data_IF_543187038598
#
_entry.id   IF_543187038598
#
_cell.length_a   1.000
_cell.length_b   1.000
_cell.length_c   1.000
_cell.angle_alpha   90.00
_cell.angle_beta   90.00
_cell.angle_gamma   90.00
#
_symmetry.space_group_name_H-M   'P 1'
#
loop_
_entity.id
_entity.type
_entity.pdbx_description
1 polymer ?
#
# COMPACT_ATOMS: atom_id res chain seq x y z
N UNK A 1 -3.39 -13.26 -2.96
CA UNK A 1 -4.37 -13.37 -4.35
C UNK A 1 -3.13 -13.51 -5.32
N UNK A 2 -2.62 -14.91 -5.54
CA UNK A 2 -1.89 -15.25 -6.74
C UNK A 2 -2.26 -16.63 -6.89
N UNK A 3 -3.08 -17.25 -6.61
CA UNK A 3 -3.33 -18.78 -6.64
C UNK A 3 -4.81 -19.04 -6.82
N UNK A 4 -5.39 -20.20 -7.87
CA UNK A 4 -6.98 -20.97 -8.03
C UNK A 4 -7.54 -20.62 -6.62
N UNK A 5 -6.52 -21.20 -5.50
CA UNK A 5 -7.04 -21.94 -3.77
C UNK A 5 -7.19 -20.61 -3.14
N UNK A 6 -6.96 -19.70 -3.52
CA UNK A 6 -7.20 -17.98 -2.36
C UNK A 6 -8.25 -17.48 -3.00
N UNK A 7 -9.59 -17.98 -2.29
CA UNK A 7 -11.13 -17.13 -2.50
C UNK A 7 -11.07 -15.58 -1.53
N UNK A 8 -11.59 -14.99 -2.11
CA UNK A 8 -11.58 -13.66 -1.59
C UNK A 8 -13.29 -13.35 -1.50
N UNK A 9 -13.57 -12.82 0.06
CA UNK A 9 -14.70 -12.77 0.26
C UNK A 9 -15.55 -11.80 0.17
N UNK A 10 -16.37 -10.56 -0.49
CA UNK A 10 -16.71 -9.35 -0.65
C UNK A 10 -17.30 -9.05 0.60
N UNK A 11 -17.12 -8.46 1.85
CA UNK A 11 -17.97 -8.27 3.14
C UNK A 11 -18.45 -7.19 3.10
N UNK A 12 -18.17 -6.09 2.39
CA UNK A 12 -19.46 -4.84 1.99
C UNK A 12 -18.65 -4.03 0.63
N UNK A 13 -19.47 -3.35 0.15
CA UNK A 13 -19.20 -2.33 -0.91
C UNK A 13 -20.04 -1.04 -0.39
N UNK A 14 -19.09 0.19 -0.76
CA UNK A 14 -19.41 1.44 -0.98
C UNK A 14 -19.71 2.57 -1.82
N UNK A 15 -20.65 3.17 -2.17
CA UNK A 15 -20.47 3.86 -3.03
C UNK A 15 -19.88 5.84 -2.47
N UNK A 16 -19.04 6.23 -3.26
CA UNK A 16 -18.40 7.32 -3.34
C UNK A 16 -18.75 8.12 -5.05
N UNK A 17 -19.44 9.34 -4.45
CA UNK A 17 -19.87 10.21 -5.96
C UNK A 17 -18.73 11.23 -6.09
N UNK A 18 -17.87 11.70 -5.14
CA UNK A 18 -16.60 12.68 -4.68
C UNK A 18 -15.89 11.92 -4.15
N UNK A 19 -14.65 12.04 -5.48
CA UNK A 19 -13.02 11.65 -5.44
C UNK A 19 -12.57 12.84 -5.77
N UNK A 20 -11.58 12.92 -4.33
CA UNK A 20 -10.92 13.80 -4.80
C UNK A 20 -9.42 13.66 -4.62
N UNK A 21 -8.42 14.30 -4.70
CA UNK A 21 -7.08 13.59 -4.57
C UNK A 21 -6.12 14.79 -4.12
N UNK A 22 -5.28 13.96 -2.94
CA UNK A 22 -4.62 15.05 -2.09
C UNK A 22 -3.15 14.79 -1.53
N UNK A 23 -2.54 15.58 -1.19
CA UNK A 23 -1.55 14.94 -0.55
C UNK A 23 -1.09 14.81 1.06
N UNK A 24 -0.16 13.61 0.99
CA UNK A 24 -0.67 13.26 2.71
C UNK A 24 0.73 12.17 2.87
N UNK A 25 1.54 12.92 4.19
CA UNK A 25 2.76 12.25 4.84
C UNK A 25 2.42 11.51 5.64
N UNK A 26 1.17 11.61 6.65
CA UNK A 26 0.55 10.12 7.64
C UNK A 26 -0.69 9.53 6.70
N UNK A 27 -0.25 8.00 6.33
CA UNK A 27 -0.53 7.21 5.70
C UNK A 27 -0.75 5.85 6.83
N UNK A 28 -1.88 5.31 7.31
CA UNK A 28 -2.12 4.24 8.37
C UNK A 28 -2.52 3.06 7.70
N UNK A 29 -1.99 2.03 8.13
CA UNK A 29 -2.09 0.82 7.08
C UNK A 29 -2.06 0.91 5.66
N UNK A 30 -1.10 1.56 5.35
CA UNK A 30 -1.51 1.52 3.74
C UNK A 30 -0.55 0.97 2.76
N UNK A 31 -0.71 0.44 1.50
CA UNK A 31 0.59 -0.17 0.68
C UNK A 31 1.02 1.51 -0.49
N UNK A 32 1.73 1.52 -0.01
CA UNK A 32 2.52 2.82 -1.48
C UNK A 32 2.98 1.98 -2.28
N UNK A 33 2.67 2.54 -3.61
CA UNK A 33 3.87 2.27 -5.15
C UNK A 33 4.93 2.93 -5.19
N UNK A 34 5.92 2.26 -4.94
CA UNK A 34 7.19 2.70 -5.32
C UNK A 34 8.00 2.15 -3.56
N UNK A 35 9.58 2.25 -3.74
CA UNK A 35 10.27 1.94 -2.82
C UNK A 35 10.90 3.21 -1.76
N UNK A 36 9.52 2.85 -0.86
CA UNK A 36 9.57 4.49 0.50
C UNK A 36 10.72 3.94 1.80
N UNK A 37 11.13 2.73 1.76
CA UNK A 37 11.90 2.29 2.81
C UNK A 37 13.00 3.75 2.96
N UNK A 38 13.70 4.23 2.30
CA UNK A 38 14.51 5.30 3.02
C UNK A 38 13.25 6.56 3.17
N UNK A 39 12.51 6.61 3.46
CA UNK A 39 11.71 7.94 3.23
C UNK A 39 10.55 8.42 4.42
N UNK A 40 11.00 6.72 5.18
CA UNK A 40 10.45 6.13 6.29
C UNK A 40 10.76 6.99 7.47
N UNK A 41 10.11 7.72 8.55
CA UNK A 41 10.34 7.72 10.05
C UNK A 41 9.64 7.28 11.48
N UNK A 42 9.99 7.33 12.08
CA UNK A 42 8.56 6.83 13.39
C UNK A 42 8.06 8.30 13.69
N UNK A 43 6.46 7.99 13.97
CA UNK A 43 6.11 8.75 14.35
C UNK A 43 6.28 8.82 15.85
N UNK A 44 7.25 9.74 16.18
CA UNK A 44 7.14 9.66 17.73
C UNK A 44 6.90 10.04 18.78
N UNK A 45 5.59 11.05 18.19
CA UNK A 45 4.21 11.70 19.08
C UNK A 45 3.19 10.49 18.93
N UNK A 46 2.87 9.97 18.25
CA UNK A 46 2.21 8.67 18.28
C UNK A 46 2.81 7.75 19.57
N UNK A 47 3.73 7.39 18.91
CA UNK A 47 4.49 6.37 19.90
C UNK A 47 4.73 6.72 21.49
N UNK A 48 4.72 7.99 22.02
CA UNK A 48 5.00 8.44 23.36
C UNK A 48 3.20 8.15 23.53
N UNK A 49 2.19 8.61 22.93
CA UNK A 49 0.78 8.93 23.50
C UNK A 49 0.10 7.04 23.79
N UNK A 50 0.70 6.39 22.72
CA UNK A 50 0.66 4.85 23.05
C UNK A 50 0.48 4.49 24.83
N UNK A 51 -0.48 3.98 25.21
CA UNK A 51 -0.29 3.19 26.53
C UNK A 51 -0.02 1.34 27.07
N UNK A 52 -0.08 1.37 25.48
CA UNK A 52 0.81 0.12 25.43
C UNK A 52 1.79 -0.07 24.63
N UNK A 53 2.99 -0.88 25.33
CA UNK A 53 3.95 -1.30 24.62
C UNK A 53 4.19 -2.26 23.46
N UNK A 54 4.93 -1.48 22.33
CA UNK A 54 4.45 -2.51 20.91
C UNK A 54 5.93 -2.34 20.02
N UNK A 55 6.43 -3.21 19.60
CA UNK A 55 7.93 -3.36 18.76
C UNK A 55 7.22 -2.49 17.38
N UNK A 56 8.15 -1.17 17.30
CA UNK A 56 8.51 -1.29 15.71
C UNK A 56 8.91 -2.09 14.77
N UNK A 57 7.95 -2.30 13.61
CA UNK A 57 8.65 -3.20 12.73
C UNK A 57 9.47 -2.22 11.79
N UNK A 58 10.26 -2.41 11.40
CA UNK A 58 10.87 -2.08 9.54
C UNK A 58 10.36 -1.99 9.13
N UNK A 59 10.29 -0.64 8.02
CA UNK A 59 9.67 -0.95 6.69
C UNK A 59 9.61 -2.09 5.94
N UNK A 60 8.36 -2.29 5.54
CA UNK A 60 8.11 -3.68 4.53
C UNK A 60 8.28 -3.14 3.10
N UNK A 61 9.08 -3.61 2.30
CA UNK A 61 9.20 -3.52 0.97
C UNK A 61 8.95 -4.53 0.16
N UNK A 62 8.19 -4.94 -0.57
CA UNK A 62 7.70 -6.03 -1.73
C UNK A 62 7.76 -6.12 -3.26
N UNK A 63 8.22 -6.77 -4.21
CA UNK A 63 7.82 -6.37 -5.73
C UNK A 63 6.49 -7.43 -5.98
N UNK A 64 5.46 -6.70 -5.94
CA UNK A 64 4.13 -6.70 -6.64
C UNK A 64 4.44 -7.44 -8.13
N UNK A 65 4.13 -8.60 -8.64
CA UNK A 65 4.31 -8.60 -9.88
C UNK A 65 2.80 -7.93 -10.94
N UNK A 66 3.56 -7.12 -11.48
CA UNK A 66 2.05 -6.29 -12.67
C UNK A 66 1.68 -6.28 -13.92
N UNK A 67 2.61 -7.49 -14.47
CA UNK A 67 2.43 -8.20 -15.63
C UNK A 67 2.79 -9.35 -16.00
N UNK A 68 2.14 -10.33 -16.92
CA UNK A 68 2.42 -11.53 -17.04
C UNK A 68 2.70 -12.10 -18.57
N UNK A 69 3.25 -12.83 -18.61
CA UNK A 69 3.22 -13.44 -20.16
C UNK A 69 2.97 -15.27 -19.67
N UNK A 70 2.47 -15.93 -20.68
CA UNK A 70 2.27 -17.53 -20.99
C UNK A 70 3.59 -18.46 -21.42
N UNK A 71 4.11 -18.77 -21.21
CA UNK A 71 5.36 -20.36 -21.67
C UNK A 71 3.99 -20.78 -22.55
N UNK A 72 5.35 -21.35 -23.61
CA UNK A 72 4.34 -22.27 -24.37
C UNK A 72 3.72 -23.48 -24.02
N UNK A 73 3.95 -23.70 -22.66
CA UNK A 73 3.11 -25.02 -22.05
C UNK A 73 1.85 -24.24 -21.04
N UNK A 74 1.83 -23.22 -21.87
CA UNK A 74 0.34 -22.56 -20.76
C UNK A 74 0.81 -21.67 -19.50
N UNK A 75 1.96 -22.10 -18.75
CA UNK A 75 1.96 -21.57 -17.67
C UNK A 75 2.49 -20.02 -17.75
N UNK A 76 1.48 -19.42 -16.54
CA UNK A 76 1.90 -17.99 -16.35
C UNK A 76 2.41 -17.46 -15.70
N UNK A 77 3.97 -16.46 -16.26
CA UNK A 77 5.02 -16.42 -15.48
C UNK A 77 5.02 -14.72 -15.32
N UNK A 78 5.53 -14.21 -14.78
CA UNK A 78 5.33 -12.84 -14.15
C UNK A 78 6.67 -12.41 -14.69
N UNK A 79 6.62 -11.18 -15.32
CA UNK A 79 7.49 -10.43 -16.71
C UNK A 79 8.12 -9.16 -15.66
N UNK A 80 6.89 -8.33 -15.19
CA UNK A 80 7.63 -7.04 -14.88
C UNK A 80 6.93 -7.01 -13.30
N UNK A 81 7.76 -6.52 -12.28
CA UNK A 81 7.23 -6.05 -10.90
C UNK A 81 7.12 -4.62 -10.44
N UNK A 82 6.49 -4.50 -9.61
CA UNK A 82 6.27 -3.09 -9.06
C UNK A 82 6.81 -3.00 -7.36
N UNK A 83 7.61 -2.64 -7.15
CA UNK A 83 8.22 -2.01 -5.79
C UNK A 83 7.27 -1.98 -4.95
N UNK A 84 6.29 -2.27 -3.63
CA UNK A 84 5.64 -1.45 -2.72
C UNK A 84 5.57 -1.65 -1.55
N UNK A 85 5.94 -0.30 -1.15
CA UNK A 85 5.93 -0.61 0.82
C UNK A 85 5.02 -0.16 1.37
N UNK A 86 4.99 -0.78 2.73
CA UNK A 86 3.47 -0.65 3.61
C UNK A 86 4.03 0.14 4.36
N UNK A 87 3.39 0.82 4.56
CA UNK A 87 2.68 2.28 5.68
C UNK A 87 2.26 1.42 7.07
N UNK A 88 3.06 1.14 8.02
CA UNK A 88 2.66 0.86 9.06
C UNK A 88 2.17 1.97 9.89
N UNK A 89 1.28 1.90 11.13
CA UNK A 89 0.59 3.04 11.82
C UNK A 89 1.47 3.76 12.90
N UNK A 90 2.64 3.48 12.90
CA UNK A 90 3.77 4.37 13.88
C UNK A 90 4.85 5.24 12.71
N UNK A 91 4.13 4.79 11.41
CA UNK A 91 5.27 5.48 10.63
C UNK A 91 4.72 6.64 9.78
N UNK A 92 5.46 7.89 9.35
CA UNK A 92 5.05 8.89 9.04
C UNK A 92 6.02 9.04 7.24
N UNK A 93 6.00 9.54 6.26
CA UNK A 93 6.87 9.66 5.22
C UNK A 93 7.39 11.32 5.45
N UNK A 94 8.76 11.60 5.04
CA UNK A 94 9.17 12.89 4.98
C UNK A 94 8.75 13.65 4.15
N UNK A 95 8.28 12.84 3.09
CA UNK A 95 7.83 13.37 1.18
C UNK A 95 6.32 13.18 1.70
N UNK A 96 5.37 14.13 1.11
CA UNK A 96 3.81 13.54 0.76
C UNK A 96 3.63 12.58 -0.52
N UNK A 97 3.17 12.01 0.07
CA UNK A 97 2.69 11.03 -0.94
C UNK A 97 1.27 11.45 -1.55
N UNK A 98 0.44 11.30 -3.08
CA UNK A 98 -0.32 11.96 -3.68
C UNK A 98 -1.44 10.28 -3.52
N UNK A 99 -2.24 10.53 -2.73
CA UNK A 99 -3.82 9.91 -2.04
C UNK A 99 -4.95 10.09 -3.23
N UNK A 100 -6.19 8.74 -2.99
CA UNK A 100 -7.44 9.38 -3.00
C UNK A 100 -8.27 9.40 -2.37
N UNK A 101 -8.89 10.11 -1.90
CA UNK A 101 -9.85 10.24 -0.91
C UNK A 101 -11.12 10.08 -1.23
N UNK A 102 -11.74 9.24 -0.56
CA UNK A 102 -13.35 8.83 -0.66
C UNK A 102 -14.18 8.88 1.02
N UNK A 103 -15.06 10.35 0.86
CA UNK A 103 -15.36 10.47 2.37
C UNK A 103 -13.98 10.59 3.20
N UNK A 104 -14.36 9.85 4.29
CA UNK A 104 -13.43 9.66 5.22
C UNK A 104 -11.59 9.40 5.06
N UNK A 105 -12.11 7.93 3.74
CA UNK A 105 -10.99 6.84 3.84
C UNK A 105 -9.85 7.41 2.04
N UNK A 106 -9.15 6.94 2.64
CA UNK A 106 -8.02 7.36 1.33
C UNK A 106 -7.58 5.94 1.14
N UNK A 107 -6.85 5.86 -0.12
CA UNK A 107 -6.10 4.48 -0.71
C UNK A 107 -4.42 5.53 -1.81
N UNK A 108 -3.51 5.03 -1.30
CA UNK A 108 -2.54 5.18 -2.45
C UNK A 108 -3.25 5.10 -3.65
N UNK A 109 -2.51 6.57 -4.92
CA UNK A 109 -2.75 6.13 -6.25
C UNK A 109 -1.59 5.32 -6.89
N UNK A 110 -2.11 4.13 -7.23
CA UNK A 110 -1.15 3.07 -7.65
C UNK A 110 -0.96 3.44 -9.74
N UNK A 111 -0.19 3.95 -10.05
CA UNK A 111 0.34 4.56 -11.59
C UNK A 111 0.16 3.13 -12.03
N UNK A 112 -0.22 2.73 -13.08
CA UNK A 112 0.26 1.65 -13.83
C UNK A 112 0.53 2.70 -15.33
N UNK A 113 2.08 2.55 -15.29
CA UNK A 113 2.40 3.01 -16.79
C UNK A 113 2.23 1.65 -17.61
N UNK A 114 1.33 1.81 -18.46
CA UNK A 114 1.40 0.78 -19.52
C UNK A 114 2.12 0.84 -20.66
#
# INVERSE_FOLDING_TARGET
>A
MGNSDEIAKICSVEMFEEISCEKRKILTNTWLPGDYSRKLKVDWEKVKKSKISFTLKPPIVKKLPCDFEFDANGVRKAVRYLDITFMGDNHVLETEAKVFVFGNKFAAVMKHEG
#
